data_IF_650148973413
#
_entry.id   IF_650148973413
#
_cell.length_a   1.000
_cell.length_b   1.000
_cell.length_c   1.000
_cell.angle_alpha   90.00
_cell.angle_beta   90.00
_cell.angle_gamma   90.00
#
_symmetry.space_group_name_H-M   'P 1'
#
loop_
_entity.id
_entity.type
_entity.pdbx_description
1 polymer ?
#
# COMPACT_ATOMS: atom_id res chain seq x y z
N UNK A 1 3.66 -5.07 17.74
CA UNK A 1 3.91 -5.60 16.41
C UNK A 1 4.93 -5.87 16.18
N UNK A 2 5.87 -7.14 15.87
CA UNK A 2 6.91 -7.65 15.51
C UNK A 2 7.33 -7.41 13.87
N UNK A 3 8.25 -7.22 13.41
CA UNK A 3 8.39 -7.51 12.09
C UNK A 3 7.99 -8.84 11.90
N UNK A 4 7.91 -9.07 10.66
CA UNK A 4 7.62 -10.62 9.79
C UNK A 4 7.76 -11.02 8.64
N UNK A 5 7.55 -11.76 8.00
CA UNK A 5 8.16 -12.19 6.27
C UNK A 5 6.60 -11.89 5.53
N UNK A 6 6.75 -11.58 4.41
CA UNK A 6 4.96 -11.56 3.54
C UNK A 6 4.33 -11.12 4.89
N UNK A 7 3.24 -11.81 4.53
CA UNK A 7 1.49 -11.77 5.12
C UNK A 7 1.72 -12.18 7.08
N UNK A 8 2.70 -12.65 7.03
CA UNK A 8 3.19 -13.35 8.19
C UNK A 8 3.82 -11.57 9.35
N UNK A 9 3.95 -10.82 9.07
CA UNK A 9 4.19 -9.51 9.82
C UNK A 9 2.45 -8.69 10.03
N UNK A 10 2.24 -9.34 9.57
CA UNK A 10 0.06 -8.44 9.23
C UNK A 10 -0.19 -9.15 10.54
N UNK A 11 -0.95 -8.11 11.56
CA UNK A 11 -1.66 -9.51 12.46
C UNK A 11 -3.28 -8.43 12.33
N UNK A 12 -3.42 -10.09 12.36
CA UNK A 12 -4.97 -10.32 11.97
C UNK A 12 -5.87 -10.47 13.47
N UNK A 13 -7.17 -9.83 13.31
CA UNK A 13 -8.06 -9.93 14.63
C UNK A 13 -8.59 -10.63 14.47
N UNK A 14 -9.33 -11.61 15.93
CA UNK A 14 -10.64 -12.70 15.44
C UNK A 14 -11.74 -11.47 15.32
N UNK A 15 -11.97 -12.32 14.49
CA UNK A 15 -13.62 -12.18 13.84
C UNK A 15 -14.60 -12.52 15.15
N UNK A 16 -15.65 -11.71 15.10
CA UNK A 16 -16.54 -11.44 15.74
C UNK A 16 -18.05 -10.66 15.10
N UNK A 17 -19.29 -11.37 15.08
CA UNK A 17 -20.47 -10.74 14.36
C UNK A 17 -20.40 -9.35 14.28
N UNK A 18 -20.60 -8.63 13.60
CA UNK A 18 -20.03 -7.00 13.08
C UNK A 18 -21.10 -6.48 12.42
N UNK A 19 -21.94 -6.02 12.25
CA UNK A 19 -22.93 -5.55 11.43
C UNK A 19 -24.11 -6.34 10.65
N UNK A 20 -23.69 -6.14 9.50
CA UNK A 20 -24.97 -7.13 8.76
C UNK A 20 -23.98 -8.86 8.67
N UNK A 21 -22.87 -8.81 9.16
CA UNK A 21 -22.33 -10.00 9.10
C UNK A 21 -22.26 -10.71 10.52
N UNK A 22 -22.46 -12.23 9.98
CA UNK A 22 -22.16 -13.35 10.94
C UNK A 22 -20.63 -13.21 11.32
N UNK A 23 -20.28 -13.84 12.57
CA UNK A 23 -18.56 -14.20 12.75
C UNK A 23 -17.78 -14.50 11.54
N UNK A 24 -18.44 -15.72 10.77
CA UNK A 24 -17.95 -16.44 9.82
C UNK A 24 -18.16 -15.59 8.85
N UNK A 25 -19.14 -15.08 8.58
CA UNK A 25 -18.86 -13.59 7.31
C UNK A 25 -17.64 -12.78 7.17
N UNK A 26 -17.60 -12.25 8.61
CA UNK A 26 -16.48 -11.48 9.50
C UNK A 26 -15.05 -12.45 9.12
N UNK A 27 -15.16 -13.60 9.28
CA UNK A 27 -13.80 -14.27 9.21
C UNK A 27 -13.30 -14.30 7.60
N UNK A 28 -14.94 -14.25 6.96
CA UNK A 28 -14.15 -14.43 5.39
C UNK A 28 -13.91 -13.08 4.68
N UNK A 29 -14.84 -12.11 5.44
CA UNK A 29 -13.54 -10.48 5.07
C UNK A 29 -12.33 -10.35 5.40
N UNK A 30 -12.33 -10.67 6.47
CA UNK A 30 -10.87 -10.56 6.90
C UNK A 30 -9.75 -11.37 6.12
N UNK A 31 -10.07 -12.32 5.67
CA UNK A 31 -9.26 -13.39 5.12
C UNK A 31 -8.65 -12.40 3.12
N UNK A 32 -9.87 -11.86 2.47
CA UNK A 32 -9.87 -11.52 1.66
C UNK A 32 -9.63 -10.13 1.72
N UNK A 33 -9.53 -9.77 2.66
CA UNK A 33 -8.82 -7.78 3.27
C UNK A 33 -7.18 -8.37 3.07
N UNK A 34 -7.03 -9.53 3.75
CA UNK A 34 -5.67 -9.95 3.64
C UNK A 34 -4.83 -10.62 2.21
N UNK A 35 -5.86 -10.80 1.32
CA UNK A 35 -5.40 -11.40 0.25
C UNK A 35 -5.31 -10.55 -0.75
N UNK A 36 -6.11 -9.19 -0.65
CA UNK A 36 -6.04 -8.01 -1.20
C UNK A 36 -4.53 -7.14 -0.51
N UNK A 37 -4.00 -7.29 0.76
CA UNK A 37 -2.69 -6.78 0.53
C UNK A 37 -2.12 -7.84 0.21
N UNK A 38 -2.06 -8.77 -0.05
CA UNK A 38 -0.49 -9.80 -0.85
C UNK A 38 -0.65 -9.22 -2.07
N UNK A 39 -2.08 -9.22 -2.29
CA UNK A 39 -1.82 -9.61 -3.96
C UNK A 39 -1.42 -7.64 -4.66
N UNK A 40 -1.75 -6.51 -3.85
CA UNK A 40 -1.10 -5.58 -3.84
C UNK A 40 0.11 -5.04 -3.85
N UNK A 41 0.84 -5.69 -2.60
CA UNK A 41 1.94 -5.09 -2.01
C UNK A 41 2.81 -6.22 -2.08
N UNK A 42 2.63 -7.56 -1.87
CA UNK A 42 3.45 -8.51 -1.97
C UNK A 42 4.04 -9.82 -3.15
N UNK A 43 2.75 -9.29 -3.96
CA UNK A 43 2.92 -10.23 -5.16
C UNK A 43 3.80 -10.01 -6.06
N UNK A 44 4.99 -11.08 -6.62
CA UNK A 44 6.22 -10.51 -6.93
C UNK A 44 5.88 -10.11 -8.44
N UNK A 45 4.78 -10.54 -9.00
CA UNK A 45 4.89 -10.20 -10.57
C UNK A 45 4.32 -8.60 -10.67
N UNK A 46 3.41 -8.10 -9.48
CA UNK A 46 3.27 -6.70 -9.57
C UNK A 46 4.37 -6.02 -8.59
N UNK A 47 5.03 -6.58 -7.92
CA UNK A 47 6.54 -5.70 -7.42
C UNK A 47 7.09 -5.82 -8.46
N UNK A 48 7.46 -6.51 -9.44
CA UNK A 48 7.98 -6.46 -10.86
C UNK A 48 7.13 -5.10 -12.34
N UNK A 49 6.48 -4.70 -11.94
CA UNK A 49 5.80 -3.79 -12.65
C UNK A 49 4.54 -4.28 -13.44
N UNK A 50 3.90 -5.67 -12.91
CA UNK A 50 3.17 -6.32 -13.60
C UNK A 50 1.69 -5.74 -13.29
N UNK A 51 0.19 -5.83 -14.01
CA UNK A 51 -0.92 -5.21 -13.42
C UNK A 51 -1.48 -5.94 -12.22
N UNK A 52 -1.92 -5.29 -11.20
CA UNK A 52 -2.67 -5.98 -10.07
C UNK A 52 -3.67 -6.67 -10.16
N UNK A 53 -4.14 -7.55 -11.09
CA UNK A 53 -5.52 -8.19 -11.88
C UNK A 53 -6.18 -8.82 -10.60
N UNK A 54 -5.62 -9.60 -9.90
CA UNK A 54 -5.61 -10.18 -8.41
C UNK A 54 -6.21 -9.15 -7.29
N UNK A 55 -5.61 -8.22 -7.04
CA UNK A 55 -5.97 -7.43 -6.19
C UNK A 55 -7.32 -6.76 -6.72
N UNK A 56 -7.12 -6.03 -8.04
CA UNK A 56 -8.20 -5.20 -8.49
C UNK A 56 -9.97 -6.14 -8.65
N UNK A 57 -9.52 -7.48 -8.37
CA UNK A 57 -11.07 -7.99 -8.98
C UNK A 57 -11.44 -8.27 -7.06
N UNK A 58 -10.99 -7.98 -5.87
CA UNK A 58 -11.57 -8.09 -4.80
C UNK A 58 -12.29 -6.23 -4.57
N UNK A 59 -11.78 -5.23 -5.61
CA UNK A 59 -12.76 -3.82 -5.49
C UNK A 59 -13.70 -4.28 -5.91
N UNK A 60 -14.94 -3.68 -5.42
CA UNK A 60 -16.33 -3.22 -6.07
C UNK A 60 -16.01 -2.83 -7.56
N UNK A 61 -16.56 -3.64 -8.04
CA UNK A 61 -16.58 -3.30 -9.52
C UNK A 61 -17.55 -1.79 -10.12
N UNK A 62 -18.82 -1.97 -9.10
CA UNK A 62 -20.16 -1.19 -9.18
C UNK A 62 -19.63 0.40 -8.61
N UNK A 63 -17.96 0.90 -7.68
CA UNK A 63 -17.71 2.30 -7.35
C UNK A 63 -17.25 2.59 -8.56
N UNK A 64 -18.11 3.80 -9.40
CA UNK A 64 -17.48 4.27 -10.13
C UNK A 64 -16.10 5.30 -9.73
N UNK A 65 -16.14 5.79 -9.01
CA UNK A 65 -14.77 6.92 -8.55
C UNK A 65 -13.84 5.85 -8.48
N UNK A 66 -13.65 5.01 -7.72
CA UNK A 66 -12.44 4.24 -7.79
C UNK A 66 -12.27 3.38 -9.11
N UNK A 67 -13.16 2.91 -10.01
CA UNK A 67 -12.79 2.48 -11.43
C UNK A 67 -12.16 3.54 -12.47
N UNK A 68 -12.73 4.64 -12.38
CA UNK A 68 -12.00 6.15 -13.05
C UNK A 68 -11.07 5.99 -12.41
N UNK A 69 -10.39 6.07 -11.55
CA UNK A 69 -9.53 6.28 -10.65
C UNK A 69 -8.30 4.81 -11.20
N UNK A 70 -8.61 3.56 -11.03
CA UNK A 70 -7.59 3.10 -11.71
C UNK A 70 -7.44 2.90 -13.06
N UNK A 71 -8.53 3.00 -14.10
CA UNK A 71 -8.19 3.27 -15.49
C UNK A 71 -7.10 4.55 -15.38
N UNK A 72 -7.59 5.50 -14.67
CA UNK A 72 -6.66 7.13 -15.19
C UNK A 72 -5.12 6.51 -14.64
N UNK A 73 -5.19 6.16 -13.45
CA UNK A 73 -3.38 5.53 -12.47
C UNK A 73 -2.95 4.93 -13.22
N UNK A 74 -3.41 4.04 -14.10
CA UNK A 74 -2.52 2.72 -14.80
C UNK A 74 -2.65 3.47 -16.49
N UNK A 75 -2.75 4.82 -16.67
CA UNK A 75 -2.70 4.73 -18.30
C UNK A 75 -2.33 6.20 -18.16
N UNK A 76 -2.02 7.21 -16.94
CA UNK A 76 -1.32 8.57 -17.41
C UNK A 76 -1.19 8.64 -15.91
N UNK A 77 -0.10 8.27 -14.68
CA UNK A 77 -0.24 8.50 -13.16
C UNK A 77 0.10 9.87 -13.22
N UNK A 78 -0.81 10.27 -12.04
CA UNK A 78 -0.35 11.80 -11.55
C UNK A 78 -0.19 12.00 -10.24
N UNK A 79 -0.03 13.26 -9.68
CA UNK A 79 -0.10 12.99 -8.28
C UNK A 79 -1.49 12.66 -7.20
N UNK A 80 -2.50 13.23 -8.14
CA UNK A 80 -3.94 12.58 -7.56
C UNK A 80 -4.01 11.19 -7.81
N UNK A 81 -3.55 10.90 -9.50
CA UNK A 81 -4.31 9.41 -9.70
C UNK A 81 -2.77 8.68 -10.34
N UNK A 82 -2.22 8.25 -8.60
CA UNK A 82 -0.76 7.20 -8.82
C UNK A 82 -1.34 5.86 -8.41
N UNK A 83 -0.77 4.68 -9.28
CA UNK A 83 -1.39 3.43 -8.53
C UNK A 83 -0.13 3.11 -7.51
N UNK A 84 0.46 3.52 -7.39
CA UNK A 84 1.26 3.39 -6.05
C UNK A 84 0.61 3.92 -4.56
N UNK A 85 -0.63 4.26 -4.66
CA UNK A 85 -1.42 4.60 -3.64
C UNK A 85 -1.52 3.46 -3.14
N UNK A 86 -2.26 2.54 -3.60
CA UNK A 86 -2.63 1.27 -3.87
C UNK A 86 -1.72 -0.21 -3.75
N UNK A 87 -0.66 0.13 -4.93
CA UNK A 87 -0.25 -1.07 -5.48
C UNK A 87 1.81 -0.64 -5.34
N UNK A 88 2.27 -1.55 -4.32
CA UNK A 88 3.60 -1.18 -4.87
C UNK A 88 4.17 -1.84 -5.89
N UNK A 89 5.10 -1.19 -6.82
CA UNK A 89 5.26 -1.44 -8.14
C UNK A 89 6.92 -0.81 -8.30
N UNK A 90 7.40 -1.68 -9.02
CA UNK A 90 9.23 -1.39 -9.65
C UNK A 90 9.19 -1.15 -11.02
N UNK A 91 9.89 -0.47 -11.75
CA UNK A 91 10.17 -0.38 -12.94
C UNK A 91 10.89 -1.54 -13.06
N UNK A 92 11.15 -2.77 -13.83
CA UNK A 92 12.06 -3.39 -13.97
C UNK A 92 13.02 -3.98 -14.94
N UNK A 93 12.41 -2.66 -16.49
CA UNK A 93 14.08 -2.22 -16.70
C UNK A 93 15.53 -1.38 -15.94
N UNK A 94 14.84 -0.85 -14.63
CA UNK A 94 15.63 0.24 -13.78
C UNK A 94 16.33 -0.61 -12.74
N UNK A 95 15.26 -1.32 -11.88
CA UNK A 95 15.29 -2.07 -10.48
C UNK A 95 14.42 -3.49 -10.27
N UNK A 96 15.22 -3.85 -9.84
CA UNK A 96 15.19 -5.47 -8.90
C UNK A 96 15.13 -5.26 -8.05
N UNK A 97 13.49 -5.86 -6.94
CA UNK A 97 13.45 -6.18 -6.01
C UNK A 97 14.49 -8.36 -4.87
N UNK A 98 15.07 -7.86 -4.34
CA UNK A 98 16.09 -8.59 -3.82
C UNK A 98 15.38 -9.82 -3.10
N UNK A 99 15.67 -10.85 -2.99
CA UNK A 99 15.29 -12.12 -2.34
C UNK A 99 13.57 -11.98 -2.31
N UNK A 100 13.07 -13.01 -1.61
CA UNK A 100 11.50 -13.18 -1.71
C UNK A 100 10.90 -13.30 -0.70
N UNK A 101 11.40 -12.09 0.14
CA UNK A 101 10.88 -12.29 1.48
C UNK A 101 10.81 -10.40 1.71
N UNK A 102 9.49 -9.73 1.41
CA UNK A 102 9.33 -8.84 2.12
C UNK A 102 9.25 -8.40 3.48
N UNK A 103 9.90 -7.69 4.21
CA UNK A 103 9.61 -7.39 5.73
C UNK A 103 8.37 -6.54 5.97
N UNK A 104 7.31 -7.46 6.55
CA UNK A 104 6.47 -6.36 7.19
C UNK A 104 6.20 -6.43 8.76
N UNK A 105 5.26 -5.51 8.61
CA UNK A 105 4.90 -4.81 10.10
C UNK A 105 3.65 -4.13 10.28
N UNK A 106 2.43 -4.60 10.75
CA UNK A 106 1.28 -4.31 10.82
C UNK A 106 0.37 -4.57 11.59
N UNK A 107 -0.88 -4.19 11.36
CA UNK A 107 -1.82 -4.81 12.11
C UNK A 107 -3.37 -4.24 11.07
N UNK A 108 -4.49 -5.20 10.87
CA UNK A 108 -6.05 -4.98 10.86
C UNK A 108 -6.60 -4.80 11.95
N UNK A 109 -7.56 -4.09 11.77
CA UNK A 109 -8.74 -3.76 12.64
C UNK A 109 -10.04 -3.72 11.71
N UNK A 110 -11.19 -4.04 12.75
CA UNK A 110 -11.97 -3.73 11.97
C UNK A 110 -13.62 -3.52 12.95
N UNK A 111 -14.22 -2.73 12.27
CA UNK A 111 -15.34 -1.99 12.97
C UNK A 111 -17.06 -2.07 12.17
N UNK A 112 -18.06 -2.01 12.82
CA UNK A 112 -19.23 -1.13 12.15
C UNK A 112 -19.08 -0.11 11.84
N UNK A 113 -19.72 -0.50 10.24
CA UNK A 113 -19.15 1.14 9.37
C UNK A 113 -20.79 2.05 8.72
N UNK A 114 -21.24 2.42 7.93
CA UNK A 114 -22.04 3.07 7.80
C UNK A 114 -22.91 1.65 7.35
N UNK A 115 -24.03 1.82 7.00
CA UNK A 115 -25.27 0.51 6.58
C UNK A 115 -25.15 -0.32 6.87
N UNK A 116 -24.27 -0.12 8.13
CA UNK A 116 -24.34 -1.85 8.65
C UNK A 116 -22.93 -2.58 8.13
N UNK A 117 -22.22 -2.09 7.35
CA UNK A 117 -20.46 -2.67 6.49
C UNK A 117 -20.29 -2.83 7.80
N UNK A 118 -19.24 -3.87 7.27
CA UNK A 118 -17.96 -4.36 8.34
C UNK A 118 -16.88 -3.45 7.56
N UNK A 119 -16.28 -2.55 8.37
CA UNK A 119 -14.98 -1.41 7.64
C UNK A 119 -13.97 -2.13 8.52
N UNK A 120 -12.91 -2.66 7.65
CA UNK A 120 -11.56 -3.00 8.07
C UNK A 120 -10.74 -1.74 7.34
N UNK A 121 -9.81 -1.51 8.62
CA UNK A 121 -9.08 -1.09 8.25
C UNK A 121 -7.48 -1.72 8.61
N UNK A 122 -6.79 -1.09 7.80
CA UNK A 122 -5.44 -1.44 7.40
C UNK A 122 -4.10 -0.22 8.17
N UNK A 123 -3.00 -1.15 8.87
CA UNK A 123 -2.01 -0.10 8.99
C UNK A 123 -0.59 -0.98 8.66
N UNK A 124 0.23 -1.42 7.82
CA UNK A 124 1.34 -2.04 7.73
C UNK A 124 2.51 -0.96 6.77
N UNK A 125 3.59 -1.10 7.32
CA UNK A 125 4.27 -1.03 7.04
C UNK A 125 5.24 -2.40 6.06
N UNK A 126 5.81 -1.72 4.83
CA UNK A 126 6.51 -2.80 3.85
C UNK A 126 7.89 -2.44 3.52
N UNK A 127 9.06 -3.20 3.38
CA UNK A 127 10.25 -3.06 3.42
C UNK A 127 10.68 -3.79 2.24
N UNK A 128 11.23 -2.81 0.77
CA UNK A 128 11.25 -3.77 -0.20
C UNK A 128 13.12 -3.50 -0.42
N UNK A 129 13.64 -4.68 -0.34
CA UNK A 129 15.23 -4.28 -0.30
C UNK A 129 15.16 -4.52 -2.36
N UNK A 130 16.01 -3.67 -2.82
CA UNK A 130 16.40 -2.92 -4.48
C UNK A 130 17.64 -2.91 -4.92
N UNK A 131 17.74 -3.80 -5.77
CA UNK A 131 19.19 -3.56 -6.49
C UNK A 131 18.76 -2.66 -8.19
N UNK A 132 19.51 -2.02 -8.76
CA UNK A 132 19.49 -1.74 -10.16
C UNK A 132 19.67 -3.08 -10.82
N UNK A 133 18.78 -2.50 -11.95
CA UNK A 133 18.86 -3.65 -12.89
C UNK A 133 20.00 -3.76 -13.75
N UNK A 134 20.26 -2.71 -13.83
CA UNK A 134 22.33 -2.96 -14.55
C UNK A 134 23.15 -3.98 -14.29
N UNK A 135 23.18 -4.73 -15.16
CA UNK A 135 24.08 -5.56 -14.79
C UNK A 135 25.17 -5.78 -13.47
N UNK A 136 25.98 -6.55 -12.61
CA UNK A 136 26.71 -6.19 -11.82
C UNK A 136 26.74 -5.47 -10.54
N UNK A 137 25.26 -4.63 -10.54
CA UNK A 137 25.26 -3.71 -9.53
C UNK A 137 24.97 -5.06 -8.25
N UNK A 138 25.84 -4.47 -6.82
CA UNK A 138 25.36 -5.32 -5.61
C UNK A 138 25.11 -4.19 -5.09
N UNK A 139 24.96 -2.60 -4.73
CA UNK A 139 24.58 -1.85 -3.40
C UNK A 139 23.00 -2.02 -3.46
N UNK A 140 22.82 -2.49 -2.19
CA UNK A 140 21.33 -2.60 -2.13
C UNK A 140 20.70 -1.58 -1.29
N UNK A 141 19.72 -1.42 -1.50
CA UNK A 141 18.61 0.12 -1.10
C UNK A 141 17.49 -0.19 -0.53
N UNK A 142 16.48 0.20 0.20
CA UNK A 142 15.26 0.06 0.63
C UNK A 142 14.15 1.12 0.24
N UNK A 143 13.29 0.41 -0.31
CA UNK A 143 12.19 1.51 -0.36
C UNK A 143 11.09 0.97 0.81
N UNK A 144 10.93 1.99 1.57
CA UNK A 144 9.51 1.58 2.65
C UNK A 144 8.23 2.52 2.52
N UNK A 145 7.44 1.27 2.88
CA UNK A 145 6.21 1.89 2.32
C UNK A 145 5.16 1.95 3.60
N UNK A 146 4.25 2.43 4.47
CA UNK A 146 3.75 2.72 5.26
C UNK A 146 2.36 3.04 5.18
N UNK A 147 1.31 1.99 4.49
CA UNK A 147 -0.42 2.23 3.91
C UNK A 147 -1.35 2.05 4.92
N UNK A 148 -2.04 2.60 4.95
CA UNK A 148 -3.39 2.60 5.64
C UNK A 148 -4.93 2.00 4.46
N UNK A 149 -5.43 1.67 4.51
CA UNK A 149 -6.25 1.09 3.57
C UNK A 149 -7.32 1.04 4.40
N UNK A 150 -8.48 1.40 3.96
CA UNK A 150 -10.29 1.54 4.68
C UNK A 150 -10.88 0.80 4.02
N UNK A 151 -11.49 -0.66 3.83
CA UNK A 151 -12.10 -1.46 3.13
C UNK A 151 -13.72 -1.35 3.87
N UNK A 152 -14.69 -1.33 3.10
CA UNK A 152 -16.26 -1.56 3.43
C UNK A 152 -16.88 -2.71 2.88
N UNK A 153 -16.68 -3.26 3.77
CA UNK A 153 -17.34 -5.00 3.15
C UNK A 153 -18.79 -4.77 3.18
N UNK A 154 -19.59 -4.43 2.29
CA UNK A 154 -21.03 -3.50 2.74
C UNK A 154 -22.31 -4.30 2.35
N UNK A 155 -22.92 -3.97 2.83
CA UNK A 155 -24.68 -4.56 2.85
C UNK A 155 -24.85 -4.59 1.90
N UNK A 156 -24.93 -5.74 0.96
CA UNK A 156 -25.59 -6.04 -0.45
C UNK A 156 -27.33 -5.32 -0.70
N UNK A 157 -27.79 -5.79 1.07
CA UNK A 157 -29.06 -5.24 0.81
C UNK A 157 -29.40 -3.86 0.81
N UNK A 158 -28.29 -3.30 0.74
CA UNK A 158 -28.11 -1.39 0.97
C UNK A 158 -26.83 -1.10 -0.29
N UNK A 159 -26.47 -1.51 -0.38
CA UNK A 159 -25.26 -0.74 -1.60
C UNK A 159 -25.05 -1.93 -2.81
N UNK A 160 -25.02 -1.34 -3.83
CA UNK A 160 -25.06 -2.10 -4.99
C UNK A 160 -23.46 -2.72 -4.74
N UNK A 161 -23.12 -4.28 -4.61
CA UNK A 161 -21.72 -4.75 -4.65
C UNK A 161 -21.95 -6.06 -5.18
N UNK A 162 -20.77 -6.54 -5.58
CA UNK A 162 -20.71 -8.11 -5.95
C UNK A 162 -20.37 -8.81 -4.78
N UNK A 163 -20.66 -10.39 -4.69
CA UNK A 163 -20.43 -10.93 -3.96
C UNK A 163 -18.81 -11.51 -3.60
N UNK A 164 -18.08 -11.02 -2.70
CA UNK A 164 -16.64 -11.39 -1.75
C UNK A 164 -16.13 -9.46 -2.42
N UNK A 165 -16.65 -8.68 -3.02
CA UNK A 165 -15.58 -7.25 -3.30
C UNK A 165 -15.90 -6.67 -1.89
N UNK A 166 -15.18 -5.87 -1.98
CA UNK A 166 -15.25 -4.65 -0.81
C UNK A 166 -15.03 -3.19 -1.44
N UNK A 167 -16.04 -2.23 -1.38
CA UNK A 167 -15.67 -0.84 -1.74
C UNK A 167 -14.57 -0.25 -0.68
N UNK A 168 -13.43 0.45 -1.71
CA UNK A 168 -12.43 1.42 -0.80
C UNK A 168 -13.15 2.82 -0.17
N UNK A 169 -12.93 3.50 1.01
CA UNK A 169 -13.55 4.28 1.57
C UNK A 169 -12.72 5.38 1.88
N UNK A 170 -11.05 4.86 1.87
CA UNK A 170 -9.47 5.70 2.20
C UNK A 170 -8.52 4.85 1.62
N UNK A 171 -7.91 5.47 1.14
CA UNK A 171 -6.65 4.31 0.94
C UNK A 171 -4.97 6.14 1.17
N UNK A 172 -4.05 6.01 2.14
CA UNK A 172 -2.89 6.62 2.39
C UNK A 172 -1.99 6.01 2.04
N UNK A 173 -0.82 6.57 1.35
CA UNK A 173 0.82 5.47 2.03
C UNK A 173 1.73 6.87 1.54
N UNK A 174 2.73 6.47 2.90
CA UNK A 174 3.58 7.16 3.22
C UNK A 174 4.74 6.32 2.63
N UNK A 175 5.60 6.84 1.81
CA UNK A 175 6.87 6.22 0.87
C UNK A 175 8.24 6.80 1.31
N UNK A 176 9.06 6.11 1.72
CA UNK A 176 11.01 6.08 1.76
C UNK A 176 11.19 5.85 1.15
N UNK A 177 12.14 6.72 0.00
CA UNK A 177 13.09 6.14 -1.16
C UNK A 177 11.90 5.79 -2.39
N UNK A 178 10.90 5.77 -2.57
CA UNK A 178 10.25 5.58 -3.83
C UNK A 178 10.28 6.68 -4.82
N UNK A 179 10.64 7.80 -4.86
CA UNK A 179 10.92 8.87 -5.72
C UNK A 179 10.17 9.84 -5.11
N UNK A 180 10.24 11.26 -5.52
CA UNK A 180 9.76 12.86 -4.84
C UNK A 180 9.66 13.42 -6.37
N UNK A 181 8.02 13.77 -6.28
CA UNK A 181 6.92 14.55 -7.10
C UNK A 181 7.16 14.23 -9.15
N UNK A 182 7.32 12.53 -8.87
CA UNK A 182 7.60 11.94 -10.14
C UNK A 182 6.64 10.66 -10.11
N UNK A 183 5.83 11.16 -10.79
CA UNK A 183 4.57 10.09 -11.15
C UNK A 183 4.46 9.40 -12.49
N UNK A 184 5.34 8.17 -12.19
CA UNK A 184 5.46 7.08 -13.32
C UNK A 184 4.97 6.30 -12.87
N UNK A 185 3.68 6.25 -11.94
CA UNK A 185 2.97 4.52 -11.28
C UNK A 185 4.16 3.51 -11.24
N UNK A 186 5.44 3.75 -10.96
CA UNK A 186 5.92 3.08 -10.24
C UNK A 186 7.64 3.54 -9.38
N UNK A 187 7.48 3.04 -8.17
CA UNK A 187 8.86 3.22 -7.15
C UNK A 187 9.96 3.99 -7.81
N UNK A 188 10.75 5.36 -7.80
CA UNK A 188 11.83 5.60 -8.32
C UNK A 188 12.86 5.62 -7.25
N UNK A 189 13.22 4.72 -6.47
CA UNK A 189 14.56 4.38 -5.35
C UNK A 189 15.66 4.88 -6.05
N UNK A 190 16.07 5.62 -5.06
CA UNK A 190 17.75 6.77 -5.57
C UNK A 190 18.54 5.73 -4.73
N UNK A 191 19.75 5.68 -5.50
CA UNK A 191 21.12 4.82 -5.08
C UNK A 191 22.25 5.81 -4.65
N UNK A 192 23.66 5.29 -3.82
CA UNK A 192 23.93 5.99 -3.31
C UNK A 192 24.54 6.90 -4.60
N UNK A 193 24.65 7.07 -5.69
CA UNK A 193 25.20 7.85 -6.75
C UNK A 193 24.16 8.79 -7.04
N UNK A 194 23.10 8.81 -7.15
CA UNK A 194 21.78 9.69 -7.84
C UNK A 194 21.75 10.65 -6.18
N UNK A 195 21.90 10.15 -4.82
CA UNK A 195 21.79 10.93 -3.58
C UNK A 195 22.79 11.73 -3.63
N UNK A 196 24.13 11.55 -4.07
CA UNK A 196 25.48 12.35 -4.07
C UNK A 196 24.93 13.56 -4.83
N UNK A 197 24.26 12.91 -6.16
CA UNK A 197 24.04 14.13 -7.29
C UNK A 197 22.79 15.06 -6.74
N UNK A 198 22.08 14.52 -5.90
CA UNK A 198 20.98 15.19 -5.91
C UNK A 198 20.44 15.94 -4.50
N UNK A 199 21.84 15.97 -3.60
CA UNK A 199 21.69 16.43 -2.27
C UNK A 199 20.65 16.10 -1.45
N UNK A 200 20.98 16.32 -0.17
CA UNK A 200 19.64 15.78 0.74
C UNK A 200 18.62 16.80 0.32
N UNK A 201 17.32 16.35 0.38
CA UNK A 201 16.06 17.24 0.07
C UNK A 201 15.44 17.98 0.71
N UNK A 202 14.94 19.40 0.75
CA UNK A 202 14.40 20.38 1.47
C UNK A 202 13.64 20.58 2.67
N UNK A 203 13.05 18.91 2.76
CA UNK A 203 11.51 18.80 3.12
C UNK A 203 12.36 17.78 4.72
N UNK A 204 11.22 17.68 5.73
CA UNK A 204 11.57 17.67 7.27
C UNK A 204 12.07 16.32 7.19
N UNK A 205 13.05 15.63 8.49
CA UNK A 205 13.52 14.65 8.49
C UNK A 205 12.60 13.72 9.37
N UNK A 206 11.88 12.62 8.11
CA UNK A 206 11.12 11.45 9.19
C UNK A 206 11.89 10.28 9.23
N UNK A 207 11.27 9.93 10.30
CA UNK A 207 11.44 7.83 10.45
C UNK A 207 10.66 7.30 9.84
N UNK A 208 10.99 6.46 8.52
CA UNK A 208 10.51 5.47 8.11
C UNK A 208 9.12 4.75 8.95
N UNK A 209 10.11 4.36 10.30
CA UNK A 209 9.89 3.22 11.34
C UNK A 209 8.79 3.70 12.43
N UNK A 210 8.76 5.40 12.00
CA UNK A 210 8.16 5.37 13.25
C UNK A 210 6.37 5.37 12.78
N UNK A 211 5.63 4.94 14.44
CA UNK A 211 4.82 4.50 14.16
C UNK A 211 3.62 5.24 15.47
N UNK A 212 4.03 5.86 16.03
CA UNK A 212 4.19 7.10 17.12
C UNK A 212 2.50 8.01 16.82
N UNK A 213 2.73 8.65 14.97
CA UNK A 213 2.19 9.37 14.70
C UNK A 213 0.97 8.47 13.49
N UNK A 214 -0.25 8.73 13.92
CA UNK A 214 -1.64 8.08 12.86
C UNK A 214 -0.87 8.31 11.17
N UNK A 215 -1.35 7.76 10.30
CA UNK A 215 -1.45 8.10 9.12
C UNK A 215 -1.83 9.02 8.49
N UNK A 216 -3.14 9.91 9.18
CA UNK A 216 -3.58 11.39 8.82
C UNK A 216 -2.73 12.50 9.68
N UNK A 217 -1.98 12.43 10.61
CA UNK A 217 -1.33 13.43 10.93
C UNK A 217 0.27 12.88 10.17
N UNK A 218 0.51 12.23 9.86
CA UNK A 218 1.53 11.77 8.98
C UNK A 218 1.18 12.73 7.41
N UNK A 219 0.19 11.67 6.74
CA UNK A 219 -0.18 12.77 5.42
C UNK A 219 -0.11 14.57 5.50
N UNK A 220 -0.85 15.09 6.86
CA UNK A 220 -0.75 16.34 6.83
C UNK A 220 0.41 17.05 6.84
N UNK A 221 0.90 16.36 7.63
CA UNK A 221 2.65 16.97 7.98
C UNK A 221 3.48 16.63 6.51
N UNK A 222 2.85 16.29 5.21
CA UNK A 222 3.55 16.11 4.14
C UNK A 222 2.71 16.99 3.06
N UNK A 223 1.55 16.60 3.04
CA UNK A 223 0.87 17.76 1.91
C UNK A 223 1.97 19.36 2.03
N UNK A 224 2.00 19.66 2.78
CA UNK A 224 2.52 21.16 3.11
C UNK A 224 4.39 21.02 2.75
N UNK A 225 4.80 19.96 2.73
CA UNK A 225 6.68 19.61 2.65
C UNK A 225 6.66 19.21 1.37
N UNK A 226 8.06 19.83 1.20
CA UNK A 226 8.99 19.60 -0.23
C UNK A 226 9.53 17.73 0.28
N UNK A 227 9.98 17.39 -0.56
CA UNK A 227 11.15 16.07 -0.41
C UNK A 227 11.72 16.01 0.50
N UNK A 228 10.86 14.67 1.66
CA UNK A 228 11.89 15.07 3.06
C UNK A 228 13.15 14.26 2.89
N UNK A 229 13.91 14.48 4.17
CA UNK A 229 14.99 12.99 4.56
C UNK A 229 14.64 11.78 5.45
N UNK A 230 14.91 10.56 5.41
CA UNK A 230 14.51 9.64 6.06
C UNK A 230 16.26 9.77 7.13
N UNK A 231 15.64 9.54 8.52
CA UNK A 231 17.04 9.38 9.07
C UNK A 231 17.48 8.50 9.11
N UNK A 232 16.78 7.44 8.53
CA UNK A 232 17.46 6.02 8.13
C UNK A 232 16.17 5.12 7.51
N UNK A 233 16.95 4.11 6.78
CA UNK A 233 17.30 3.02 6.06
C UNK A 233 17.20 1.43 6.58
#
# INVERSE_FOLDING_TARGET
>A
MRWGDGAAGIGMPDARATGWMSKGQVAEALEKSLDFLVASSLDSGVLGGGRPDDAIALLNPHQADVQDYLATAFRAPSREDDPLLLFSRFEKADVRVVGDVVKTRGRVSYREGKRGAVEVTTDVTYVYPVVRAAAGSDEVVRTIVRREVVMSWDDPAKVVIEPGTFSLVSYKADTTNGGCDTYTGYFTPEFSAERAASGSGDGPEVDPYDRSTSMDARMREADDAGCGTATRS
#
